data_IF_255759969595
#
_entry.id   IF_255759969595
#
_cell.length_a   1.000
_cell.length_b   1.000
_cell.length_c   1.000
_cell.angle_alpha   90.00
_cell.angle_beta   90.00
_cell.angle_gamma   90.00
#
_symmetry.space_group_name_H-M   'P 1'
#
loop_
_entity.id
_entity.type
_entity.pdbx_description
1 polymer ?
#
# COMPACT_ATOMS: atom_id res chain seq x y z
N UNK A 1 -26.33 6.50 6.31
CA UNK A 1 -25.12 7.17 6.04
C UNK A 1 -24.11 6.44 5.48
N UNK A 2 -23.45 6.09 4.26
CA UNK A 2 -22.22 5.71 4.20
C UNK A 2 -21.62 5.64 5.09
N UNK A 3 -20.57 4.32 5.05
CA UNK A 3 -19.28 4.44 5.89
C UNK A 3 -18.28 5.58 5.27
N UNK A 4 -17.88 5.63 3.92
CA UNK A 4 -17.14 6.50 3.53
C UNK A 4 -17.98 8.32 3.31
N UNK A 5 -19.12 8.37 3.38
CA UNK A 5 -19.45 9.74 3.73
C UNK A 5 -19.21 9.95 5.34
N UNK A 6 -18.95 9.66 6.22
CA UNK A 6 -18.84 9.72 7.60
C UNK A 6 -17.18 9.06 7.86
N UNK A 7 -16.31 8.61 6.99
CA UNK A 7 -15.04 8.82 7.17
C UNK A 7 -14.48 8.75 5.62
N UNK A 8 -14.67 9.82 4.99
CA UNK A 8 -13.40 9.76 4.04
C UNK A 8 -12.24 9.82 4.02
N UNK A 9 -11.70 10.32 5.12
CA UNK A 9 -10.20 9.76 5.35
C UNK A 9 -9.57 8.66 5.57
N UNK A 10 -10.53 7.52 5.68
CA UNK A 10 -10.16 6.08 5.32
C UNK A 10 -10.38 5.87 3.61
N UNK A 11 -10.86 6.80 3.01
CA UNK A 11 -10.89 6.46 1.50
C UNK A 11 -9.49 6.53 0.89
N UNK A 12 -9.32 5.75 -0.28
CA UNK A 12 -8.39 6.10 -0.96
C UNK A 12 -8.74 5.75 -2.65
N UNK A 13 -9.09 6.65 -3.32
CA UNK A 13 -9.66 6.82 -4.68
C UNK A 13 -11.37 6.04 -4.49
N UNK A 14 -11.42 4.86 -5.15
CA UNK A 14 -12.62 4.29 -4.86
C UNK A 14 -12.65 2.68 -4.42
N UNK A 15 -11.71 2.91 -3.39
CA UNK A 15 -11.54 2.20 -1.95
C UNK A 15 -11.62 2.66 -0.75
N UNK A 16 -12.28 2.07 -0.11
CA UNK A 16 -13.07 2.36 1.61
C UNK A 16 -12.28 1.47 2.28
N UNK A 17 -11.35 1.97 3.25
CA UNK A 17 -10.59 0.80 4.23
C UNK A 17 -11.73 0.90 5.56
N UNK A 18 -11.96 -0.02 6.10
CA UNK A 18 -12.51 0.00 7.66
C UNK A 18 -11.45 -0.15 8.08
N UNK A 19 -10.54 0.66 8.92
CA UNK A 19 -10.05 1.02 10.27
C UNK A 19 -10.21 1.11 11.37
N UNK A 20 -11.69 0.53 11.55
CA UNK A 20 -12.02 1.25 12.72
C UNK A 20 -11.31 0.53 14.37
N UNK A 21 -11.06 -0.98 13.93
CA UNK A 21 -10.38 -1.28 14.92
C UNK A 21 -8.59 -0.94 15.09
N UNK A 22 -8.62 -0.14 14.13
CA UNK A 22 -6.85 0.76 14.33
C UNK A 22 -6.55 1.29 15.17
N UNK A 23 -5.83 1.53 16.19
CA UNK A 23 -5.10 2.22 17.44
C UNK A 23 -4.77 3.79 16.67
N UNK A 24 -4.55 4.00 15.27
CA UNK A 24 -4.38 4.96 14.55
C UNK A 24 -3.85 4.93 13.09
N UNK A 25 -4.10 5.71 12.43
CA UNK A 25 -4.37 5.97 10.83
C UNK A 25 -3.72 7.58 10.71
N UNK A 26 -2.63 7.39 9.20
CA UNK A 26 -2.04 8.01 8.83
C UNK A 26 -1.86 8.13 7.90
N UNK A 27 -2.55 9.18 6.83
CA UNK A 27 -2.29 9.22 5.59
C UNK A 27 -1.06 9.99 5.04
N UNK A 28 -0.10 9.14 4.97
CA UNK A 28 1.33 9.40 4.94
C UNK A 28 1.65 10.32 3.53
N UNK A 29 0.86 9.66 2.79
CA UNK A 29 1.62 10.99 1.16
C UNK A 29 1.37 11.89 1.57
N UNK A 30 0.15 12.64 2.31
CA UNK A 30 -0.92 13.87 2.84
C UNK A 30 0.39 14.74 3.39
N UNK A 31 0.98 13.89 4.16
CA UNK A 31 1.63 14.40 5.18
C UNK A 31 2.84 14.80 4.57
N UNK A 32 3.81 13.76 3.73
CA UNK A 32 4.78 14.36 3.25
C UNK A 32 4.19 15.18 1.99
N UNK A 33 3.29 15.70 1.17
CA UNK A 33 2.88 16.82 0.84
C UNK A 33 2.71 18.08 1.50
N UNK A 34 2.27 17.55 2.66
CA UNK A 34 2.24 18.96 3.25
C UNK A 34 3.19 19.63 3.83
N UNK A 35 4.32 18.61 4.09
CA UNK A 35 5.54 19.37 4.62
C UNK A 35 6.69 19.42 3.38
N UNK A 36 5.78 19.67 2.11
CA UNK A 36 6.72 20.27 1.05
C UNK A 36 7.50 19.35 0.49
N UNK A 37 7.97 17.98 0.56
CA UNK A 37 8.75 17.17 0.21
C UNK A 37 9.00 16.29 -0.82
N UNK A 38 7.43 16.71 -1.50
CA UNK A 38 7.40 15.34 -2.54
C UNK A 38 8.62 15.62 -3.82
N UNK A 39 9.37 16.91 -4.29
CA UNK A 39 10.29 17.00 -4.63
C UNK A 39 11.47 16.49 -4.73
N UNK A 40 11.72 16.23 -3.40
CA UNK A 40 12.57 14.90 -3.02
C UNK A 40 12.60 13.59 -2.78
N UNK A 41 11.07 13.19 -2.36
CA UNK A 41 10.75 12.00 -1.92
C UNK A 41 10.01 11.71 -2.93
N UNK A 42 9.37 10.15 -3.57
CA UNK A 42 8.49 9.75 -4.12
C UNK A 42 7.27 9.82 -3.61
N UNK A 43 7.23 10.10 -2.09
CA UNK A 43 5.83 10.48 -1.53
C UNK A 43 6.09 9.37 -0.08
N UNK A 44 4.64 9.59 0.80
CA UNK A 44 5.04 8.50 1.75
C UNK A 44 3.73 7.18 0.56
N UNK A 45 3.79 6.28 1.64
CA UNK A 45 2.72 5.03 1.57
C UNK A 45 1.41 5.83 1.25
N UNK A 46 0.47 5.30 0.98
CA UNK A 46 -0.87 6.11 1.39
C UNK A 46 -1.84 6.00 2.51
N UNK A 47 -0.93 4.86 3.41
CA UNK A 47 -1.55 4.45 4.90
C UNK A 47 -0.18 4.04 5.65
N UNK A 48 -0.60 5.12 6.66
CA UNK A 48 0.01 3.85 8.04
C UNK A 48 -0.54 3.74 8.70
N UNK A 49 -0.99 2.57 9.62
CA UNK A 49 -1.79 2.14 9.95
C UNK A 49 -1.39 1.36 11.12
N UNK A 50 -1.44 1.86 12.43
CA UNK A 50 -1.07 1.26 14.10
C UNK A 50 -2.32 0.17 14.72
N UNK A 51 -2.00 -1.03 14.59
CA UNK A 51 -2.72 -1.56 15.24
C UNK A 51 -2.02 -1.64 16.73
N UNK A 52 -2.96 -2.92 17.23
CA UNK A 52 -2.65 -3.46 18.76
C UNK A 52 -0.95 -4.11 18.55
N UNK A 53 -0.51 -5.09 17.89
CA UNK A 53 0.37 -5.94 17.42
C UNK A 53 1.31 -5.47 16.72
N UNK A 54 1.20 -4.81 15.60
CA UNK A 54 1.28 -4.28 14.32
C UNK A 54 1.41 -3.01 13.88
N UNK A 55 2.44 -2.47 12.60
CA UNK A 55 2.35 -1.20 12.29
C UNK A 55 2.35 -1.80 10.51
N UNK A 56 1.56 -1.36 10.06
CA UNK A 56 1.27 -1.43 8.77
C UNK A 56 1.88 -0.17 7.60
N UNK A 57 2.34 -0.27 6.66
CA UNK A 57 2.41 0.55 5.68
C UNK A 57 1.98 0.47 4.60
N UNK A 58 0.95 0.77 4.21
CA UNK A 58 -0.40 0.49 3.13
C UNK A 58 0.23 1.32 1.96
N UNK A 59 0.48 0.40 0.38
CA UNK A 59 0.28 1.38 -0.76
C UNK A 59 -0.54 0.95 -1.38
N UNK A 60 -1.65 1.31 -2.13
CA UNK A 60 -2.55 1.43 -2.88
C UNK A 60 -2.28 1.40 -4.50
N UNK A 61 -2.68 0.22 -5.65
CA UNK A 61 -2.37 1.12 -6.81
C UNK A 61 -4.07 -0.24 -7.15
N UNK A 62 -4.74 1.03 -7.71
CA UNK A 62 -6.32 0.71 -7.83
C UNK A 62 -6.20 0.71 -9.25
N UNK A 63 -6.02 0.22 -10.55
CA UNK A 63 -6.20 0.22 -12.02
C UNK A 63 -7.65 0.39 -12.35
N UNK A 64 -8.40 -0.50 -11.69
CA UNK A 64 -9.75 -0.54 -12.03
C UNK A 64 -10.82 0.20 -11.31
N UNK A 65 -10.29 1.56 -10.78
CA UNK A 65 -10.90 2.36 -9.54
C UNK A 65 -12.37 2.66 -10.40
N UNK A 66 -13.39 2.91 -10.13
CA UNK A 66 -14.76 3.51 -10.45
C UNK A 66 -14.44 4.74 -10.82
N UNK A 67 -13.56 5.41 -10.09
CA UNK A 67 -12.98 7.08 -10.64
C UNK A 67 -12.73 7.57 -11.94
N UNK A 68 -11.78 5.98 -12.65
CA UNK A 68 -11.18 6.18 -14.17
C UNK A 68 -12.56 5.71 -14.71
N UNK A 69 -12.76 7.21 -15.73
CA UNK A 69 -13.53 6.92 -16.88
C UNK A 69 -13.75 5.71 -17.85
N UNK A 70 -14.25 5.55 -18.09
CA UNK A 70 -15.14 4.01 -18.81
C UNK A 70 -14.06 4.24 -20.10
N UNK A 71 -13.60 5.08 -21.25
CA UNK A 71 -13.04 5.21 -22.47
C UNK A 71 -11.18 4.44 -21.85
N UNK A 72 -10.95 5.24 -20.85
CA UNK A 72 -9.54 4.90 -19.76
C UNK A 72 -9.40 3.93 -19.44
N UNK A 73 -10.25 2.67 -19.02
CA UNK A 73 -9.95 1.97 -17.88
C UNK A 73 -9.23 0.51 -18.50
N UNK A 74 -9.30 -0.19 -19.89
CA UNK A 74 -8.88 -0.50 -20.50
C UNK A 74 -6.86 -0.49 -20.87
N UNK A 75 -6.61 1.07 -21.11
CA UNK A 75 -5.66 1.50 -21.60
C UNK A 75 -4.79 1.30 -20.06
N UNK A 76 -5.43 1.70 -19.06
CA UNK A 76 -5.20 2.25 -17.77
C UNK A 76 -4.55 0.54 -17.03
N UNK A 77 -5.34 -0.12 -17.46
CA UNK A 77 -5.08 -1.91 -16.72
C UNK A 77 -4.15 -2.31 -17.88
N UNK A 78 -3.89 -2.42 -19.11
CA UNK A 78 -2.46 -2.36 -20.03
C UNK A 78 -1.26 -1.97 -19.99
N UNK A 79 -1.64 -0.81 -19.17
CA UNK A 79 -0.21 -0.09 -18.77
C UNK A 79 0.15 -0.79 -17.46
N UNK A 80 -0.52 -0.60 -16.80
CA UNK A 80 -0.35 -1.13 -14.79
C UNK A 80 -0.01 -2.90 -15.17
N UNK A 81 -0.37 -3.79 -16.34
CA UNK A 81 0.06 -4.91 -16.46
C UNK A 81 1.66 -4.98 -16.54
N UNK A 82 1.76 -4.01 -17.93
CA UNK A 82 2.95 -3.83 -18.26
C UNK A 82 3.68 -3.28 -17.73
N UNK A 83 3.29 -2.35 -16.42
CA UNK A 83 4.42 -1.88 -15.69
C UNK A 83 5.14 -3.00 -14.34
N UNK A 84 4.27 -4.05 -14.12
CA UNK A 84 4.45 -5.48 -13.56
C UNK A 84 5.38 -6.35 -14.51
N UNK A 85 5.37 -6.24 -15.56
CA UNK A 85 6.19 -6.65 -16.44
C UNK A 85 7.46 -6.47 -16.40
N UNK A 86 7.85 -4.94 -16.53
CA UNK A 86 8.65 -4.32 -16.73
C UNK A 86 9.47 -3.95 -15.35
N UNK A 87 9.23 -4.68 -14.43
CA UNK A 87 9.03 -4.33 -13.31
C UNK A 87 9.71 -3.00 -12.47
N UNK A 88 9.20 -1.97 -13.57
CA UNK A 88 8.72 -0.82 -13.37
C UNK A 88 7.86 -0.34 -12.23
N UNK A 89 6.84 -1.20 -11.56
CA UNK A 89 5.91 -0.74 -10.42
C UNK A 89 7.16 -1.01 -9.56
N UNK A 90 7.71 -1.98 -9.32
CA UNK A 90 8.95 -2.17 -8.24
C UNK A 90 9.42 -0.82 -7.92
N UNK A 91 10.29 -0.53 -8.83
CA UNK A 91 11.89 -0.08 -9.22
C UNK A 91 11.28 1.41 -9.39
N UNK A 92 10.46 1.53 -9.73
CA UNK A 92 9.71 3.34 -9.86
C UNK A 92 8.98 3.95 -8.76
N UNK A 93 8.23 2.65 -7.91
CA UNK A 93 6.57 3.13 -7.72
C UNK A 93 7.40 2.25 -6.10
N UNK A 94 7.03 1.29 -5.72
CA UNK A 94 6.87 0.73 -4.57
C UNK A 94 8.27 0.83 -3.11
N UNK A 95 9.11 0.27 -4.09
CA UNK A 95 10.12 0.54 -3.65
C UNK A 95 10.59 1.99 -2.98
N UNK A 96 10.66 2.78 -3.99
CA UNK A 96 11.13 3.98 -3.67
C UNK A 96 9.84 4.54 -2.49
N UNK A 97 8.86 4.67 -2.53
CA UNK A 97 7.32 4.59 -2.01
C UNK A 97 8.23 3.96 -0.30
N UNK A 98 8.21 3.23 -0.49
CA UNK A 98 8.44 2.35 0.83
C UNK A 98 9.38 2.73 1.38
N UNK A 99 10.85 2.96 0.98
CA UNK A 99 12.02 3.76 1.76
C UNK A 99 11.73 5.08 2.17
N UNK A 100 11.14 6.14 1.34
CA UNK A 100 10.60 7.30 1.72
C UNK A 100 9.70 7.59 3.07
N UNK A 101 8.75 6.56 2.82
CA UNK A 101 8.19 6.15 3.89
C UNK A 101 8.94 6.12 4.91
N UNK A 102 10.15 4.86 5.28
CA UNK A 102 10.84 4.84 6.60
C UNK A 102 11.79 5.98 6.71
N UNK A 103 12.18 6.64 5.61
CA UNK A 103 12.99 7.89 6.36
C UNK A 103 11.97 9.09 6.70
N UNK A 104 10.93 8.98 6.23
CA UNK A 104 9.96 10.53 6.71
C UNK A 104 9.34 9.90 8.36
N UNK A 105 9.08 8.92 8.37
CA UNK A 105 8.64 8.68 9.71
C UNK A 105 9.44 8.25 10.38
N UNK A 106 10.60 7.93 10.26
CA UNK A 106 12.15 7.77 11.09
C UNK A 106 12.27 9.25 11.62
N UNK A 107 12.36 10.16 11.03
CA UNK A 107 12.77 11.46 11.12
C UNK A 107 11.82 12.42 11.95
N UNK A 108 10.39 12.73 11.12
CA UNK A 108 9.10 13.06 11.88
C UNK A 108 8.42 12.67 12.91
N UNK A 109 8.04 11.46 13.06
CA UNK A 109 7.57 10.67 13.68
C UNK A 109 8.17 9.72 15.15
N UNK A 110 9.29 9.25 14.61
CA UNK A 110 9.68 8.33 14.57
C UNK A 110 8.70 6.82 14.53
N UNK A 111 9.66 5.69 14.57
CA UNK A 111 8.60 4.30 14.07
C UNK A 111 8.74 3.47 15.31
N UNK A 112 7.33 3.26 15.60
CA UNK A 112 7.17 2.06 16.70
C UNK A 112 7.54 0.98 17.16
N UNK A 113 8.23 0.77 18.06
CA UNK A 113 8.72 -0.72 17.83
C UNK A 113 7.80 -2.06 18.13
N UNK A 114 7.26 -2.24 16.72
CA UNK A 114 6.14 -3.51 16.51
C UNK A 114 6.31 -4.00 15.17
N UNK A 115 6.17 -5.16 15.51
CA UNK A 115 6.05 -5.77 13.86
C UNK A 115 5.52 -4.61 12.76
N UNK A 116 6.69 -4.58 11.55
CA UNK A 116 6.18 -4.40 10.36
C UNK A 116 5.84 -4.65 9.56
N UNK A 117 4.67 -4.15 8.78
CA UNK A 117 4.18 -5.16 7.05
C UNK A 117 3.97 -3.91 6.31
N UNK A 118 4.76 -4.66 4.80
CA UNK A 118 4.49 -3.56 4.00
C UNK A 118 3.38 -4.26 3.23
N UNK A 119 2.38 -3.76 2.84
CA UNK A 119 1.38 -4.30 2.17
C UNK A 119 0.97 -3.29 1.04
N UNK A 120 1.41 -4.18 -0.11
CA UNK A 120 1.09 -3.40 -1.54
C UNK A 120 -0.53 -4.20 -2.24
N UNK A 121 -1.14 -3.05 -2.20
CA UNK A 121 -3.39 -3.27 -2.30
C UNK A 121 -2.70 -3.13 -4.02
N UNK A 122 -3.53 -4.30 -4.72
CA UNK A 122 -3.92 -4.01 -6.39
C UNK A 122 -5.10 -4.35 -6.32
N UNK A 123 -6.00 -3.03 -6.68
CA UNK A 123 -7.60 -3.12 -7.10
C UNK A 123 -7.15 -4.07 -8.49
N UNK A 124 -7.17 -4.79 -8.70
CA UNK A 124 -7.24 -5.65 -10.14
C UNK A 124 -7.34 -7.14 -9.96
N UNK A 125 -9.02 -7.11 -9.85
CA UNK A 125 -9.25 -8.24 -9.87
C UNK A 125 -9.09 -9.55 -10.43
N UNK A 126 -8.45 -9.29 -11.88
CA UNK A 126 -7.99 -10.46 -12.88
C UNK A 126 -6.30 -10.77 -11.81
N UNK A 127 -5.69 -10.26 -10.78
CA UNK A 127 -4.46 -11.00 -10.60
C UNK A 127 -4.71 -12.09 -9.95
N UNK A 128 -4.00 -13.75 -10.67
CA UNK A 128 -3.75 -14.58 -9.98
C UNK A 128 -3.14 -14.58 -8.70
N UNK A 129 -3.15 -15.43 -7.76
CA UNK A 129 -2.39 -15.86 -6.69
C UNK A 129 -0.88 -15.47 -6.77
N UNK A 130 -0.35 -16.88 -7.83
CA UNK A 130 0.80 -16.81 -8.54
C UNK A 130 1.55 -15.27 -8.93
N UNK A 131 0.68 -14.36 -9.35
CA UNK A 131 1.51 -13.20 -10.05
C UNK A 131 1.88 -12.27 -8.96
N UNK A 132 0.70 -11.81 -7.67
CA UNK A 132 0.80 -11.53 -6.53
C UNK A 132 1.92 -11.72 -5.43
N UNK A 133 2.12 -13.38 -5.30
CA UNK A 133 3.29 -13.96 -5.13
C UNK A 133 4.82 -13.64 -5.47
N UNK A 134 4.84 -13.73 -6.86
CA UNK A 134 5.47 -13.16 -7.48
C UNK A 134 6.08 -11.85 -7.22
N UNK A 135 5.07 -10.78 -7.30
CA UNK A 135 5.51 -9.60 -6.95
C UNK A 135 6.36 -9.49 -5.64
N UNK A 136 5.65 -9.81 -4.86
CA UNK A 136 6.12 -10.00 -3.15
C UNK A 136 7.16 -10.19 -3.03
N UNK A 137 7.57 -11.64 -4.45
CA UNK A 137 9.16 -12.07 -3.81
C UNK A 137 10.44 -11.04 -4.53
N UNK A 138 9.63 -10.60 -5.77
CA UNK A 138 10.53 -9.46 -6.45
C UNK A 138 11.02 -8.56 -5.61
N UNK A 139 9.79 -7.59 -4.86
CA UNK A 139 10.05 -6.93 -4.02
C UNK A 139 10.70 -7.15 -2.67
N UNK A 140 11.21 -8.72 -2.02
CA UNK A 140 11.57 -8.71 -0.80
C UNK A 140 13.16 -8.93 -1.49
N UNK A 141 13.28 -8.92 -2.49
CA UNK A 141 14.84 -9.51 -3.15
C UNK A 141 15.12 -7.96 -3.40
N UNK A 142 14.28 -6.77 -3.71
CA UNK A 142 15.15 -5.58 -4.10
C UNK A 142 16.24 -5.02 -2.95
N UNK A 143 17.09 -4.46 -3.26
CA UNK A 143 18.41 -3.90 -2.48
C UNK A 143 18.59 -4.60 -0.86
N UNK A 144 17.87 -3.29 -0.07
CA UNK A 144 17.58 -3.80 1.60
C UNK A 144 16.67 -4.15 1.95
N UNK A 145 15.38 -4.85 0.79
CA UNK A 145 14.24 -4.88 1.92
C UNK A 145 14.65 -6.28 2.50
N UNK A 146 15.14 -7.05 2.41
CA UNK A 146 15.45 -8.28 3.01
C UNK A 146 16.26 -8.38 4.30
N UNK A 147 17.03 -7.27 4.37
CA UNK A 147 17.68 -6.56 5.50
C UNK A 147 19.43 -6.41 5.11
N UNK A 148 20.22 -6.72 6.27
CA UNK A 148 21.48 -7.46 6.36
C UNK A 148 21.27 -9.09 5.87
N UNK A 149 22.47 -9.61 4.97
CA UNK A 149 22.68 -10.60 4.16
C UNK A 149 22.82 -11.81 5.17
N UNK A 150 22.82 -11.79 6.45
CA UNK A 150 23.39 -12.87 7.24
C UNK A 150 22.20 -12.98 8.38
N UNK A 151 21.51 -11.52 8.66
CA UNK A 151 20.96 -11.67 9.69
C UNK A 151 19.34 -11.16 9.94
N UNK A 152 19.55 -10.48 8.60
CA UNK A 152 17.94 -9.82 8.44
C UNK A 152 17.21 -8.65 9.42
N UNK A 153 16.94 -8.32 9.54
CA UNK A 153 16.41 -6.74 10.50
C UNK A 153 16.00 -7.89 11.67
N UNK A 154 16.45 -6.79 12.42
CA UNK A 154 16.20 -7.44 14.22
C UNK A 154 14.65 -6.75 14.72
N UNK A 155 14.61 -5.63 14.40
CA UNK A 155 12.78 -5.75 14.03
C UNK A 155 11.95 -6.80 12.76
N UNK A 156 11.11 -7.17 13.65
CA UNK A 156 10.15 -7.92 12.37
C UNK A 156 9.60 -7.20 11.06
N UNK A 157 9.99 -7.52 9.91
CA UNK A 157 9.46 -6.89 8.84
C UNK A 157 9.00 -8.20 7.76
N UNK A 158 8.17 -7.77 6.71
CA UNK A 158 7.47 -8.85 6.18
C UNK A 158 6.81 -8.00 4.77
N UNK A 159 6.95 -8.58 3.80
CA UNK A 159 6.07 -7.35 2.85
C UNK A 159 4.80 -7.97 1.88
N UNK A 160 3.43 -8.05 1.50
CA UNK A 160 2.88 -8.64 1.08
C UNK A 160 2.15 -8.09 0.40
N UNK A 161 1.86 -8.31 -0.73
CA UNK A 161 0.82 -8.49 -2.04
C UNK A 161 -0.30 -9.19 -1.96
N UNK A 162 -1.68 -8.20 -2.41
CA UNK A 162 -2.99 -8.44 -2.48
C UNK A 162 -3.87 -8.02 -3.50
N UNK A 163 -4.81 -8.94 -3.69
CA UNK A 163 -6.00 -7.82 -4.58
C UNK A 163 -6.74 -7.82 -3.31
N UNK A 164 -8.10 -7.11 -3.84
CA UNK A 164 -8.73 -6.56 -2.92
C UNK A 164 -9.99 -8.40 -2.24
N UNK A 165 -9.90 -9.11 -3.12
CA UNK A 165 -10.77 -10.18 -2.84
C UNK A 165 -9.31 -10.99 -1.58
N UNK A 166 -8.72 -11.36 -1.68
CA UNK A 166 -7.65 -11.59 -1.04
C UNK A 166 -6.95 -10.77 0.24
N UNK A 167 -7.32 -9.34 0.12
CA UNK A 167 -7.23 -8.91 1.22
C UNK A 167 -8.27 -9.29 2.21
N UNK A 168 -9.62 -8.50 1.90
CA UNK A 168 -10.80 -9.18 2.47
C UNK A 168 -11.21 -10.76 3.11
N UNK A 169 -10.70 -11.71 2.44
CA UNK A 169 -10.57 -12.66 3.04
C UNK A 169 -9.18 -13.26 4.81
N UNK A 170 -8.53 -12.38 4.23
CA UNK A 170 -7.22 -12.65 4.98
C UNK A 170 -7.10 -11.75 6.19
N UNK A 171 -7.69 -10.23 5.89
CA UNK A 171 -7.25 -9.19 6.88
C UNK A 171 -8.60 -8.86 7.05
N UNK A 172 -9.34 -9.69 7.76
CA UNK A 172 -11.20 -9.38 8.85
C UNK A 172 -11.05 -8.35 9.49
N UNK A 173 -10.10 -7.89 10.10
CA UNK A 173 -10.21 -6.53 10.96
C UNK A 173 -10.06 -5.56 10.42
N UNK A 174 -9.93 -5.49 9.25
CA UNK A 174 -9.86 -4.14 8.08
C UNK A 174 -10.75 -4.59 6.60
N UNK A 175 -11.75 -4.90 6.69
CA UNK A 175 -12.23 -4.86 5.18
C UNK A 175 -12.46 -4.13 4.56
N UNK A 176 -12.33 -3.86 3.52
CA UNK A 176 -12.20 -3.35 2.10
C UNK A 176 -13.73 -3.07 1.39
N UNK A 177 -13.98 -2.08 1.06
CA UNK A 177 -15.14 -2.07 0.01
C UNK A 177 -14.53 -1.07 -1.14
N UNK A 178 -15.41 -1.11 -2.15
CA UNK A 178 -14.97 -0.74 -3.21
C UNK A 178 -16.78 0.47 -3.24
N UNK A 179 -16.35 1.71 -3.61
CA UNK A 179 -17.43 2.47 -3.53
C UNK A 179 -18.17 2.17 -4.72
N UNK A 180 -17.70 2.66 -5.74
CA UNK A 180 -18.28 2.22 -7.19
C UNK A 180 -19.20 0.69 -7.55
N UNK A 181 -19.41 -0.07 -6.55
CA UNK A 181 -19.94 -1.32 -6.35
C UNK A 181 -21.02 -1.15 -5.47
N UNK A 182 -21.31 -0.01 -4.63
CA UNK A 182 -22.16 -0.57 -3.72
C UNK A 182 -23.56 0.61 -3.73
#
# INVERSE_FOLDING_TARGET
MKPWEAKPEWCESDLYFDFSQARQVIKLDDQVAAAGLTHLLKGGVDFVVEWDTQLWLLEIKDPESGAIPEQHREKQRQRFLADIVSQSLIERHLFPKLRDSLIFLGLEYGVVNKPLRYITLIGLSDLEPAQLAGLRDRLWRTEWVSGPRYSGWRKSFDVQAFNVDQWNRLMTKCPILRISQQ
#
